data_IF_213404396223
#
_entry.id   IF_213404396223
#
_cell.length_a   1.000
_cell.length_b   1.000
_cell.length_c   1.000
_cell.angle_alpha   90.00
_cell.angle_beta   90.00
_cell.angle_gamma   90.00
#
_symmetry.space_group_name_H-M   'P 1'
#
loop_
_entity.id
_entity.type
_entity.pdbx_description
1 polymer ?
#
# COMPACT_ATOMS: atom_id res chain seq x y z
N UNK A 1 26.39 -13.90 -0.21
CA UNK A 1 25.88 -15.51 0.21
C UNK A 1 24.58 -15.53 -0.50
N UNK A 2 25.10 -16.19 -1.79
CA UNK A 2 23.15 -16.18 -3.03
C UNK A 2 22.68 -17.54 -2.41
N UNK A 3 21.85 -17.20 -1.59
CA UNK A 3 21.17 -18.60 -1.86
C UNK A 3 20.69 -18.97 -3.40
N UNK A 4 21.19 -19.70 -3.86
CA UNK A 4 20.59 -20.11 -5.23
C UNK A 4 19.51 -21.60 -4.92
N UNK A 5 18.32 -20.90 -5.76
CA UNK A 5 16.98 -21.96 -6.17
C UNK A 5 17.60 -23.16 -6.60
N UNK A 6 17.91 -24.27 -6.36
CA UNK A 6 18.50 -25.26 -7.39
C UNK A 6 17.59 -25.24 -8.16
N UNK A 7 18.08 -25.94 -9.50
CA UNK A 7 17.40 -26.29 -10.99
C UNK A 7 16.50 -27.53 -9.72
N UNK A 8 15.11 -27.50 -10.51
CA UNK A 8 14.12 -28.53 -9.54
C UNK A 8 13.63 -28.21 -8.48
N UNK A 9 13.43 -26.66 -7.82
CA UNK A 9 13.02 -26.97 -6.56
C UNK A 9 11.13 -26.84 -6.92
N UNK A 10 10.58 -27.02 -8.31
CA UNK A 10 9.70 -27.31 -8.31
C UNK A 10 8.91 -28.71 -8.95
N UNK A 11 10.18 -29.40 -8.70
CA UNK A 11 10.32 -31.11 -9.19
C UNK A 11 9.39 -31.83 -7.34
N UNK A 12 8.01 -31.92 -7.74
CA UNK A 12 7.73 -32.32 -6.12
C UNK A 12 7.77 -33.82 -6.24
N UNK A 13 9.31 -34.10 -5.73
CA UNK A 13 9.97 -35.31 -5.37
C UNK A 13 8.82 -34.72 -3.62
N UNK A 14 7.72 -35.65 -3.42
CA UNK A 14 6.99 -35.77 -2.46
C UNK A 14 7.97 -37.16 -1.65
N UNK A 15 9.06 -36.59 -0.88
CA UNK A 15 10.14 -37.32 0.13
C UNK A 15 8.89 -38.13 0.96
N UNK A 16 8.76 -38.99 0.46
CA UNK A 16 7.62 -40.17 1.58
C UNK A 16 7.73 -40.80 3.01
N UNK A 17 8.48 -39.63 3.20
CA UNK A 17 8.93 -40.10 4.79
C UNK A 17 8.96 -38.92 5.79
N UNK A 18 8.32 -37.63 5.42
CA UNK A 18 7.94 -36.67 6.04
C UNK A 18 6.47 -36.13 6.37
N UNK A 19 6.23 -37.77 7.41
CA UNK A 19 4.63 -37.55 7.99
C UNK A 19 4.14 -36.73 8.31
N UNK A 20 4.23 -35.19 8.11
CA UNK A 20 3.42 -34.16 8.41
C UNK A 20 3.96 -33.07 7.22
N UNK A 21 2.44 -32.95 6.56
CA UNK A 21 1.87 -32.17 5.86
C UNK A 21 2.33 -30.86 6.90
N UNK A 22 2.66 -29.59 6.13
CA UNK A 22 2.66 -28.36 7.31
C UNK A 22 1.29 -27.77 7.13
N UNK A 23 0.82 -27.31 8.29
CA UNK A 23 -0.63 -27.33 7.97
C UNK A 23 -0.81 -26.12 6.84
N UNK A 24 -2.18 -26.46 6.23
CA UNK A 24 -2.16 -25.15 5.54
C UNK A 24 -2.95 -24.62 5.85
N UNK A 25 -2.67 -23.31 5.94
CA UNK A 25 -3.49 -21.82 6.29
C UNK A 25 -4.49 -22.07 5.50
N UNK A 26 -5.71 -22.41 5.72
CA UNK A 26 -7.02 -22.35 5.02
C UNK A 26 -7.58 -21.05 5.86
N UNK A 27 -7.03 -19.93 4.71
CA UNK A 27 -7.96 -18.50 5.04
C UNK A 27 -9.80 -18.96 4.86
N UNK A 28 -10.80 -17.98 5.15
CA UNK A 28 -11.89 -18.30 5.17
C UNK A 28 -12.14 -17.86 4.18
N UNK A 29 -13.48 -18.81 3.39
CA UNK A 29 -13.86 -18.30 1.95
C UNK A 29 -14.71 -16.44 2.81
N UNK A 30 -14.92 -15.73 1.46
CA UNK A 30 -15.31 -14.41 1.32
C UNK A 30 -16.72 -14.74 1.07
N UNK A 31 -18.02 -13.88 1.06
CA UNK A 31 -19.13 -13.10 -0.02
C UNK A 31 -18.53 -11.88 -0.63
N UNK A 32 -18.50 -11.95 -1.97
CA UNK A 32 -18.21 -10.56 -2.15
C UNK A 32 -19.51 -10.47 -3.18
N UNK A 33 -19.15 -8.82 -3.85
CA UNK A 33 -20.27 -7.76 -4.38
C UNK A 33 -19.72 -8.15 -5.91
N UNK A 34 -20.34 -8.80 -6.80
CA UNK A 34 -19.85 -8.27 -8.48
C UNK A 34 -20.78 -7.11 -8.80
N UNK A 35 -20.04 -6.34 -9.19
CA UNK A 35 -20.20 -4.72 -9.65
C UNK A 35 -19.68 -3.99 -11.01
N UNK A 36 -20.18 -3.85 -11.85
CA UNK A 36 -18.70 -3.34 -12.74
C UNK A 36 -20.18 -1.88 -13.31
N UNK A 37 -19.53 -0.24 -12.49
CA UNK A 37 -20.28 0.79 -13.01
C UNK A 37 -19.30 1.49 -13.40
N UNK A 38 -20.11 2.35 -14.67
CA UNK A 38 -19.28 2.72 -15.73
C UNK A 38 -20.39 4.28 -15.97
N UNK A 39 -19.57 5.42 -16.65
CA UNK A 39 -20.38 6.51 -16.87
C UNK A 39 -21.88 5.77 -18.38
N UNK A 40 -22.90 6.30 -17.44
CA UNK A 40 -24.10 5.75 -17.90
C UNK A 40 -24.31 4.20 -18.29
N UNK A 41 -23.39 3.31 -17.54
CA UNK A 41 -24.01 2.18 -17.67
C UNK A 41 -23.68 1.38 -16.05
N UNK A 42 -24.88 0.71 -15.79
CA UNK A 42 -24.77 -0.18 -14.31
C UNK A 42 -25.08 -1.84 -14.43
N UNK A 43 -24.04 -2.55 -14.27
CA UNK A 43 -24.06 -3.56 -14.85
C UNK A 43 -24.90 -4.63 -13.37
N UNK A 44 -25.22 -5.90 -14.01
CA UNK A 44 -25.77 -6.89 -12.97
C UNK A 44 -25.09 -6.78 -11.83
N UNK A 45 -25.93 -6.71 -10.36
CA UNK A 45 -25.33 -6.60 -9.29
C UNK A 45 -25.16 -8.29 -8.95
N UNK A 46 -24.56 -9.12 -8.42
CA UNK A 46 -24.50 -10.22 -8.07
C UNK A 46 -23.52 -10.90 -7.01
N UNK A 47 -23.97 -11.40 -5.71
CA UNK A 47 -23.63 -11.74 -4.96
C UNK A 47 -22.78 -13.27 -4.97
N UNK A 48 -21.08 -13.16 -4.66
CA UNK A 48 -21.25 -14.67 -4.92
C UNK A 48 -19.80 -15.22 -3.53
N UNK A 49 -20.13 -16.08 -3.27
CA UNK A 49 -18.64 -16.66 -2.20
C UNK A 49 -17.79 -16.98 -3.19
N UNK A 50 -16.77 -16.33 -2.83
CA UNK A 50 -15.17 -16.33 -3.40
C UNK A 50 -14.45 -17.53 -3.09
N UNK A 51 -13.87 -17.96 -4.09
CA UNK A 51 -12.82 -19.01 -4.15
C UNK A 51 -11.36 -18.48 -3.67
N UNK A 52 -11.36 -16.68 -3.98
CA UNK A 52 -10.55 -16.06 -3.25
C UNK A 52 -10.75 -15.46 -1.84
N UNK A 53 -10.06 -15.70 -0.80
CA UNK A 53 -10.16 -15.28 0.59
C UNK A 53 -10.37 -13.63 0.50
N UNK A 54 -10.22 -12.70 -0.11
CA UNK A 54 -10.44 -11.23 -0.57
C UNK A 54 -11.29 -11.14 -1.55
N UNK A 55 -12.45 -9.82 -0.90
CA UNK A 55 -12.71 -9.58 -2.13
C UNK A 55 -12.05 -8.05 -2.69
N UNK A 56 -12.08 -7.52 -3.69
CA UNK A 56 -11.57 -6.17 -4.49
C UNK A 56 -12.53 -5.40 -5.29
N UNK A 57 -12.31 -3.63 -5.08
CA UNK A 57 -12.68 -2.83 -6.21
C UNK A 57 -11.36 -2.20 -6.47
N UNK A 58 -11.70 -2.01 -7.93
CA UNK A 58 -11.17 -0.94 -8.65
C UNK A 58 -11.62 -0.07 -8.46
N UNK A 59 -11.51 1.66 -8.75
CA UNK A 59 -12.11 2.67 -9.41
C UNK A 59 -11.30 3.39 -9.37
N UNK A 60 -11.74 3.81 -11.03
CA UNK A 60 -10.48 4.58 -11.97
C UNK A 60 -11.39 5.86 -12.28
N UNK A 61 -10.52 7.17 -12.47
CA UNK A 61 -11.05 8.38 -12.33
C UNK A 61 -10.23 8.83 -13.44
N UNK A 62 -11.08 9.17 -14.46
CA UNK A 62 -10.29 9.88 -16.02
C UNK A 62 -10.94 11.31 -15.91
N UNK A 63 -10.10 12.11 -15.92
CA UNK A 63 -10.53 13.48 -15.81
C UNK A 63 -10.16 14.08 -17.32
N UNK A 64 -11.16 14.15 -18.41
CA UNK A 64 -11.29 14.71 -19.51
C UNK A 64 -11.78 16.44 -19.42
N UNK A 65 -11.34 16.92 -20.21
CA UNK A 65 -11.15 18.04 -20.37
C UNK A 65 -12.72 18.20 -21.52
N UNK A 66 -13.61 18.96 -20.33
CA UNK A 66 -14.27 19.92 -20.96
C UNK A 66 -15.60 18.81 -20.89
N UNK A 67 -15.72 18.36 -19.93
CA UNK A 67 -16.60 17.47 -18.80
C UNK A 67 -16.60 17.95 -17.55
N UNK A 68 -17.97 18.13 -16.84
CA UNK A 68 -18.39 18.74 -15.60
C UNK A 68 -17.76 17.87 -14.71
N UNK A 69 -18.08 16.36 -14.87
CA UNK A 69 -17.73 14.98 -14.10
C UNK A 69 -16.73 14.38 -14.61
N UNK A 70 -15.78 13.64 -13.79
CA UNK A 70 -14.46 12.75 -14.41
C UNK A 70 -15.49 11.10 -15.11
N UNK A 71 -15.12 10.53 -16.02
CA UNK A 71 -15.55 9.42 -16.00
C UNK A 71 -15.28 8.34 -15.18
N UNK A 72 -16.00 7.78 -14.31
CA UNK A 72 -15.99 7.24 -13.52
C UNK A 72 -15.43 5.28 -14.15
N UNK A 73 -15.35 4.55 -14.03
CA UNK A 73 -15.45 2.94 -13.78
C UNK A 73 -14.76 2.23 -12.80
N UNK A 74 -15.95 1.60 -11.74
CA UNK A 74 -15.60 1.22 -10.89
C UNK A 74 -15.74 -0.87 -11.09
N UNK A 75 -15.13 -1.63 -10.56
CA UNK A 75 -15.16 -2.61 -10.83
C UNK A 75 -15.29 -3.45 -8.96
N UNK A 76 -16.21 -4.15 -8.74
CA UNK A 76 -16.12 -4.90 -7.67
C UNK A 76 -16.69 -6.19 -7.63
N UNK A 77 -15.21 -6.65 -7.93
CA UNK A 77 -15.80 -8.77 -7.96
C UNK A 77 -14.58 -9.37 -6.56
N UNK A 78 -14.76 -10.88 -6.45
CA UNK A 78 -13.85 -11.33 -5.70
C UNK A 78 -12.32 -11.13 -6.17
N UNK A 79 -11.38 -10.85 -5.38
CA UNK A 79 -9.98 -11.28 -5.60
C UNK A 79 -8.90 -11.67 -6.57
N UNK A 80 -7.89 -11.82 -6.62
CA UNK A 80 -7.16 -12.65 -7.76
C UNK A 80 -6.98 -13.95 -6.63
N UNK A 81 -6.90 -15.14 -7.37
CA UNK A 81 -6.75 -16.18 -6.78
C UNK A 81 -5.35 -16.09 -6.34
N UNK A 82 -4.56 -16.19 -4.96
CA UNK A 82 -2.95 -16.20 -4.63
C UNK A 82 -2.39 -17.68 -5.31
N UNK A 83 -2.21 -17.37 -6.62
CA UNK A 83 -1.74 -18.24 -7.68
C UNK A 83 0.01 -18.15 -7.81
N UNK A 84 0.42 -17.03 -7.61
CA UNK A 84 1.87 -16.47 -7.09
C UNK A 84 2.01 -15.86 -5.80
N UNK A 85 0.93 -15.61 -5.20
CA UNK A 85 1.53 -14.93 -4.07
C UNK A 85 2.03 -15.45 -2.64
N UNK A 86 3.57 -15.60 -2.77
CA UNK A 86 4.27 -15.86 -1.82
C UNK A 86 4.08 -15.02 -0.31
N UNK A 87 3.11 -13.72 -0.37
CA UNK A 87 2.97 -13.85 0.74
C UNK A 87 1.34 -13.30 0.30
N UNK A 88 0.54 -13.63 1.67
CA UNK A 88 -0.82 -14.08 1.06
C UNK A 88 -1.44 -12.52 1.54
N UNK A 89 -0.81 -11.50 1.89
CA UNK A 89 -0.96 -9.97 2.59
C UNK A 89 -0.80 -9.46 1.42
N UNK A 90 0.22 -9.70 0.26
CA UNK A 90 0.50 -8.52 -0.45
C UNK A 90 -0.86 -8.88 -2.12
N UNK A 91 -1.00 -7.54 -2.51
CA UNK A 91 -2.11 -7.50 -3.26
C UNK A 91 -1.40 -7.01 -4.95
N UNK A 92 -1.81 -7.07 -6.12
CA UNK A 92 -1.37 -6.59 -7.20
C UNK A 92 -2.28 -4.89 -7.45
N UNK A 93 -2.21 -4.12 -7.43
CA UNK A 93 -3.01 -2.84 -7.59
C UNK A 93 -2.57 -2.71 -9.10
N UNK A 94 -3.58 -1.69 -9.97
CA UNK A 94 -3.11 -1.39 -11.43
C UNK A 94 -2.35 -0.23 -11.35
N UNK A 95 -0.42 -0.95 -11.90
CA UNK A 95 0.55 -0.08 -11.85
C UNK A 95 0.94 -0.14 -10.76
N UNK A 96 1.15 -0.32 -9.50
CA UNK A 96 1.78 -0.75 -8.44
C UNK A 96 1.29 -1.96 -7.47
N UNK A 97 2.20 -2.97 -8.08
CA UNK A 97 2.31 -3.87 -7.14
C UNK A 97 2.47 -4.17 -5.67
N UNK A 98 2.22 -5.03 -4.94
CA UNK A 98 2.82 -5.29 -3.67
C UNK A 98 2.32 -3.93 -2.63
N UNK A 99 0.50 -4.10 -2.70
CA UNK A 99 0.36 -2.85 -1.55
C UNK A 99 -0.48 -4.43 -0.59
N UNK A 100 -0.72 -3.65 0.37
CA UNK A 100 -1.48 -4.60 1.61
C UNK A 100 -3.00 -5.01 1.61
N UNK A 101 -2.95 -6.02 2.25
CA UNK A 101 -4.74 -6.64 2.00
C UNK A 101 -5.53 -6.01 3.12
N UNK A 102 -6.28 -5.67 3.04
CA UNK A 102 -7.31 -4.82 4.02
C UNK A 102 -7.04 -3.45 4.00
N UNK A 103 -6.44 -3.09 3.35
CA UNK A 103 -6.31 -1.34 2.87
C UNK A 103 -6.47 -0.75 1.32
N UNK A 104 -7.07 0.06 1.39
CA UNK A 104 -7.28 1.27 0.07
C UNK A 104 -6.44 2.25 -0.05
N UNK A 105 -5.92 1.97 -1.31
CA UNK A 105 -4.93 3.34 -2.08
C UNK A 105 -5.40 3.79 -2.91
N UNK A 106 -5.45 5.18 -3.14
CA UNK A 106 -5.37 6.10 -4.86
C UNK A 106 -3.69 6.47 -4.94
N UNK A 107 -3.76 5.65 -6.43
CA UNK A 107 -2.28 6.13 -6.96
C UNK A 107 -3.04 7.07 -8.02
N UNK A 108 -1.99 7.83 -8.44
CA UNK A 108 -1.78 8.93 -9.68
C UNK A 108 -0.56 9.06 -9.78
N UNK A 109 -0.30 8.70 -11.45
CA UNK A 109 1.03 8.40 -12.22
C UNK A 109 1.33 9.02 -13.44
N UNK A 110 -0.33 9.63 -13.58
CA UNK A 110 -1.16 10.52 -14.89
C UNK A 110 -1.55 11.82 -14.05
N UNK A 111 -1.54 12.83 -14.91
CA UNK A 111 -1.97 14.17 -14.97
C UNK A 111 -3.95 13.97 -14.86
N UNK A 112 -4.63 13.09 -15.46
CA UNK A 112 -5.61 12.52 -16.31
C UNK A 112 -6.32 11.42 -15.80
N UNK A 113 -5.49 10.72 -14.81
CA UNK A 113 -6.20 9.40 -14.28
C UNK A 113 -5.64 9.03 -13.08
N UNK A 114 -6.55 8.72 -11.81
CA UNK A 114 -6.35 8.51 -10.59
C UNK A 114 -7.23 6.65 -10.64
N UNK A 115 -6.48 6.21 -9.53
CA UNK A 115 -6.91 4.59 -9.85
C UNK A 115 -6.68 4.67 -7.93
N UNK A 116 -8.28 3.92 -7.25
CA UNK A 116 -8.39 4.06 -6.28
C UNK A 116 -8.69 1.84 -6.30
N UNK A 117 -7.72 1.56 -5.68
CA UNK A 117 -7.65 -0.15 -5.42
C UNK A 117 -7.54 -0.50 -3.99
N UNK A 118 -8.70 -1.43 -3.48
CA UNK A 118 -9.40 -2.57 -2.46
C UNK A 118 -9.39 -3.19 -2.19
N UNK A 119 -8.50 -4.48 -1.16
CA UNK A 119 -8.50 -5.36 -0.72
C UNK A 119 -8.84 -5.27 0.25
N UNK A 120 -10.19 -6.54 0.55
CA UNK A 120 -10.88 -6.68 2.04
C UNK A 120 -11.16 -8.22 2.24
N UNK A 121 -11.32 -8.57 3.89
CA UNK A 121 -11.56 -10.13 3.97
C UNK A 121 -12.36 -10.05 4.67
N UNK A 122 -13.54 -9.56 4.76
CA UNK A 122 -14.85 -9.48 5.15
C UNK A 122 -15.81 -9.85 4.10
N UNK A 123 -17.15 -10.15 4.80
CA UNK A 123 -17.81 -10.59 4.02
C UNK A 123 -18.39 -9.30 3.49
N UNK A 124 -18.67 -8.89 1.94
CA UNK A 124 -19.53 -7.72 1.39
C UNK A 124 -18.88 -6.47 1.31
N UNK A 125 -17.16 -6.53 2.36
CA UNK A 125 -16.38 -5.17 2.70
C UNK A 125 -16.20 -4.34 0.87
N UNK A 126 -16.41 -5.53 0.00
CA UNK A 126 -16.49 -4.40 -1.94
C UNK A 126 -17.66 -3.72 -2.00
N UNK A 127 -18.73 -3.61 -1.04
CA UNK A 127 -20.10 -2.87 -1.51
C UNK A 127 -19.70 -1.33 -1.77
N UNK A 128 -18.96 -0.87 -0.48
CA UNK A 128 -19.05 0.49 -0.19
C UNK A 128 -17.26 0.72 -0.29
N UNK A 129 -16.92 1.78 -1.14
CA UNK A 129 -15.62 2.20 -0.85
C UNK A 129 -15.40 2.78 0.12
N UNK A 130 -14.45 2.88 1.14
CA UNK A 130 -14.02 3.84 1.98
C UNK A 130 -13.48 5.38 1.15
N UNK A 131 -13.52 6.10 2.07
CA UNK A 131 -13.29 7.48 1.49
C UNK A 131 -11.87 7.61 1.66
N UNK A 132 -11.09 8.09 1.06
CA UNK A 132 -9.55 8.30 0.92
C UNK A 132 -8.91 9.87 0.90
N UNK A 133 -8.92 10.16 1.62
CA UNK A 133 -8.13 11.40 1.83
C UNK A 133 -7.01 11.94 1.41
N UNK A 134 -6.71 12.70 0.26
CA UNK A 134 -5.58 13.00 -0.50
C UNK A 134 -4.23 13.34 0.62
N UNK A 135 -3.48 12.87 0.77
CA UNK A 135 -2.38 13.22 1.58
C UNK A 135 -1.53 14.90 1.42
N UNK A 136 -0.69 15.39 2.26
CA UNK A 136 -0.65 16.51 1.56
C UNK A 136 0.69 16.29 1.40
N UNK A 137 1.45 15.29 0.96
CA UNK A 137 2.88 15.22 0.54
C UNK A 137 2.78 15.76 -1.25
N UNK A 138 3.06 17.19 -2.07
CA UNK A 138 3.30 17.32 -3.01
C UNK A 138 4.50 16.27 -3.46
N UNK A 139 4.07 16.03 -4.67
CA UNK A 139 5.05 14.88 -5.37
C UNK A 139 5.61 15.02 -6.96
N UNK A 140 6.63 14.54 -7.78
CA UNK A 140 6.09 15.05 -9.44
C UNK A 140 5.33 13.55 -9.49
N UNK A 141 5.12 13.28 -10.93
CA UNK A 141 4.28 12.85 -11.69
C UNK A 141 4.88 12.39 -13.15
N UNK A 142 4.40 11.02 -13.49
CA UNK A 142 4.63 10.88 -15.29
C UNK A 142 5.09 9.57 -14.92
N UNK A 143 4.63 9.24 -16.61
CA UNK A 143 5.54 7.58 -16.64
C UNK A 143 6.66 7.42 -17.86
N UNK A 144 7.18 6.20 -18.03
CA UNK A 144 7.60 6.29 -19.20
C UNK A 144 9.05 6.57 -19.58
N UNK A 145 9.71 7.37 -18.50
CA UNK A 145 10.45 7.64 -18.28
C UNK A 145 12.35 7.48 -18.80
N UNK A 146 13.34 7.63 -19.19
CA UNK A 146 14.15 6.51 -19.31
C UNK A 146 15.33 6.42 -18.00
N UNK A 147 15.09 7.76 -17.16
CA UNK A 147 16.19 7.65 -16.03
C UNK A 147 15.19 7.97 -14.80
N UNK A 148 15.50 8.31 -13.44
CA UNK A 148 15.26 8.62 -12.41
C UNK A 148 15.04 9.92 -11.82
N UNK A 149 15.87 10.57 -12.54
CA UNK A 149 16.23 12.21 -12.25
C UNK A 149 15.23 12.72 -13.50
N UNK A 150 14.37 12.08 -14.44
CA UNK A 150 13.36 12.78 -15.38
C UNK A 150 12.58 12.88 -15.02
N UNK A 151 11.77 14.78 -14.88
CA UNK A 151 10.59 14.76 -13.99
C UNK A 151 10.16 16.24 -15.13
N UNK A 152 8.54 15.86 -15.10
CA UNK A 152 7.99 17.19 -15.86
C UNK A 152 8.04 17.98 -14.50
N UNK A 153 8.40 19.32 -14.66
CA UNK A 153 8.41 20.76 -14.17
C UNK A 153 6.92 21.06 -13.68
N UNK A 154 5.96 20.66 -14.02
CA UNK A 154 4.57 21.35 -14.35
C UNK A 154 3.25 20.53 -14.18
N UNK A 155 4.18 18.89 -13.80
CA UNK A 155 2.79 17.64 -13.50
C UNK A 155 3.15 17.99 -11.89
N UNK A 156 2.21 17.54 -10.99
CA UNK A 156 2.34 17.41 -9.87
C UNK A 156 0.95 16.58 -9.16
N UNK A 157 0.71 15.56 -8.10
CA UNK A 157 -0.30 15.47 -7.39
C UNK A 157 0.55 15.02 -6.02
N UNK A 158 -0.65 15.35 -4.85
CA UNK A 158 -0.36 15.20 -3.65
C UNK A 158 -0.72 13.81 -3.35
N UNK A 159 -0.70 13.69 -2.27
CA UNK A 159 -0.64 11.80 -1.41
C UNK A 159 0.07 11.81 -0.17
N UNK A 160 0.01 10.81 0.65
CA UNK A 160 0.77 10.79 1.69
C UNK A 160 2.22 10.06 1.27
N UNK A 161 2.49 9.41 0.06
CA UNK A 161 3.72 9.02 0.18
C UNK A 161 4.08 9.60 -1.45
N UNK A 162 5.17 10.15 -2.07
CA UNK A 162 5.82 10.33 -3.15
C UNK A 162 6.48 8.81 -3.83
N UNK A 163 6.24 8.53 -4.76
CA UNK A 163 6.56 6.58 -5.62
C UNK A 163 7.54 7.26 -6.69
N UNK A 164 8.51 6.40 -6.66
CA UNK A 164 9.48 6.37 -7.70
C UNK A 164 8.97 4.95 -8.41
N UNK A 165 8.69 4.05 -9.50
CA UNK A 165 8.65 2.89 -9.95
C UNK A 165 9.71 2.74 -10.94
N UNK A 166 10.58 1.15 -11.00
CA UNK A 166 11.36 0.97 -12.19
C UNK A 166 10.86 -0.28 -12.87
N UNK A 167 10.28 0.05 -13.39
CA UNK A 167 9.71 -1.72 -14.37
C UNK A 167 10.63 -2.03 -15.70
N UNK A 168 11.64 -2.88 -15.30
CA UNK A 168 12.36 -2.78 -16.61
C UNK A 168 12.75 -1.82 -17.17
N UNK A 169 13.70 -0.59 -16.50
CA UNK A 169 14.14 0.51 -16.91
C UNK A 169 13.38 1.47 -17.27
N UNK A 170 11.99 1.00 -17.39
CA UNK A 170 10.98 2.38 -17.82
C UNK A 170 10.45 3.12 -16.13
N UNK A 171 10.56 4.07 -16.00
CA UNK A 171 10.44 4.90 -14.75
C UNK A 171 9.30 5.70 -14.95
N UNK A 172 8.62 5.54 -13.63
CA UNK A 172 7.11 6.10 -13.25
C UNK A 172 7.25 6.75 -12.11
N UNK A 173 6.10 7.95 -11.88
CA UNK A 173 6.76 8.54 -10.77
C UNK A 173 4.88 9.26 -10.46
N UNK A 174 4.90 9.38 -9.30
CA UNK A 174 3.29 9.44 -8.69
C UNK A 174 3.38 9.94 -7.11
N UNK A 175 1.84 9.67 -7.08
CA UNK A 175 1.75 9.78 -5.41
C UNK A 175 0.96 8.48 -4.82
N UNK A 176 0.45 8.05 -3.69
CA UNK A 176 -0.12 7.63 -3.15
C UNK A 176 -0.89 7.83 -2.00
N UNK A 177 -1.97 7.89 -1.80
CA UNK A 177 -3.13 8.23 -0.86
C UNK A 177 -3.76 6.91 0.08
N UNK A 178 -3.76 6.95 1.39
CA UNK A 178 -3.72 5.43 1.86
C UNK A 178 -4.77 5.39 2.63
N UNK A 179 -5.93 4.74 2.54
CA UNK A 179 -6.57 3.94 3.85
C UNK A 179 -6.65 2.86 4.28
N UNK A 180 -5.61 2.49 5.85
CA UNK A 180 -4.96 1.23 5.86
C UNK A 180 -5.47 0.77 7.32
N UNK A 181 -6.71 1.77 7.88
CA UNK A 181 -7.07 1.33 9.08
C UNK A 181 -7.11 0.42 9.41
N UNK A 182 -7.87 -0.47 8.89
CA UNK A 182 -7.94 -2.41 9.08
C UNK A 182 -7.29 -3.17 8.55
N UNK A 183 -5.98 -2.41 8.54
CA UNK A 183 -4.79 -3.43 7.69
C UNK A 183 -3.95 -3.81 8.83
N UNK A 184 -3.35 -5.00 8.74
CA UNK A 184 -2.39 -5.67 9.96
C UNK A 184 -1.45 -4.90 9.40
N UNK A 185 -0.55 -4.71 8.28
CA UNK A 185 0.28 -4.20 7.73
C UNK A 185 0.43 -3.11 7.18
N UNK A 186 1.27 -1.70 7.15
CA UNK A 186 1.31 -0.93 6.58
C UNK A 186 2.42 -0.08 5.67
N UNK A 187 2.36 0.48 4.59
CA UNK A 187 2.86 0.79 3.21
C UNK A 187 3.84 1.76 4.76
N UNK A 188 5.02 1.69 4.17
CA UNK A 188 6.15 2.36 4.96
C UNK A 188 7.02 2.89 3.67
N UNK A 189 7.78 4.42 3.97
CA UNK A 189 9.21 4.87 3.11
C UNK A 189 10.31 3.71 3.29
N UNK A 190 10.63 3.59 2.04
CA UNK A 190 12.26 3.22 1.55
C UNK A 190 11.85 2.14 0.34
N UNK A 191 12.91 1.51 0.30
CA UNK A 191 12.79 0.61 -1.37
C UNK A 191 12.22 -0.64 -0.95
N UNK A 192 11.64 -1.19 -1.91
CA UNK A 192 11.18 -2.40 -2.00
C UNK A 192 11.36 -2.99 -3.51
N UNK A 193 11.65 -4.39 -3.71
CA UNK A 193 11.29 -5.00 -5.23
C UNK A 193 10.73 -6.12 -4.82
N UNK A 194 9.28 -5.47 -5.78
CA UNK A 194 8.11 -6.52 -5.75
C UNK A 194 7.89 -7.37 -7.32
N UNK A 195 7.79 -8.17 -7.50
CA UNK A 195 7.37 -9.20 -8.60
C UNK A 195 8.15 -8.48 -9.91
N UNK A 196 9.73 -8.37 -9.49
CA UNK A 196 10.59 -7.28 -10.46
C UNK A 196 10.46 -6.09 -10.56
N UNK A 197 9.47 -5.16 -10.05
CA UNK A 197 9.90 -3.91 -9.99
C UNK A 197 10.38 -3.69 -8.69
N UNK A 198 10.75 -2.21 -9.42
CA UNK A 198 11.70 -1.30 -7.95
C UNK A 198 10.68 -0.15 -7.94
N UNK A 199 10.66 -0.54 -6.57
CA UNK A 199 9.77 1.04 -5.63
C UNK A 199 10.72 1.72 -4.72
N UNK A 200 10.51 2.88 -4.90
CA UNK A 200 10.84 3.66 -3.84
C UNK A 200 9.65 4.80 -3.13
N UNK A 201 9.35 4.86 -1.76
CA UNK A 201 8.53 5.49 -1.35
C UNK A 201 9.24 6.30 -0.08
N UNK A 202 8.46 7.69 -0.30
CA UNK A 202 9.29 8.93 0.53
C UNK A 202 8.06 9.71 1.14
N UNK A 203 8.01 10.83 1.96
CA UNK A 203 7.53 11.45 2.61
C UNK A 203 7.44 12.90 2.95
N UNK A 204 8.28 13.11 2.39
CA UNK A 204 8.67 14.92 1.80
C UNK A 204 8.61 15.53 0.70
N UNK A 205 8.42 16.72 0.65
CA UNK A 205 8.02 17.26 -0.55
C UNK A 205 8.91 17.25 -1.80
N UNK A 206 8.44 16.88 -2.99
CA UNK A 206 9.26 16.49 -4.09
C UNK A 206 10.28 15.28 -3.59
N UNK A 207 10.73 14.58 -2.84
CA UNK A 207 11.57 13.81 -2.94
C UNK A 207 11.89 12.80 -3.63
N UNK A 208 10.56 12.43 -4.58
CA UNK A 208 10.54 11.88 -5.89
C UNK A 208 11.11 12.14 -6.94
N UNK A 209 12.36 13.48 -6.74
CA UNK A 209 13.20 13.68 -8.28
C UNK A 209 13.85 12.64 -8.67
N UNK A 210 14.78 12.06 -7.61
CA UNK A 210 15.49 11.05 -8.09
C UNK A 210 15.81 10.32 -6.99
N UNK A 211 16.39 9.03 -7.15
CA UNK A 211 16.46 7.99 -5.82
C UNK A 211 17.39 8.27 -4.83
N UNK A 212 18.26 9.12 -5.17
CA UNK A 212 19.27 9.43 -4.09
C UNK A 212 18.55 11.12 -2.91
N UNK A 213 17.55 11.45 -3.60
CA UNK A 213 16.89 12.24 -2.60
C UNK A 213 15.62 11.82 -2.19
N UNK A 214 15.13 10.53 -2.80
CA UNK A 214 14.53 9.88 -1.95
C UNK A 214 14.41 9.29 -0.62
N UNK A 215 15.70 8.55 -1.38
CA UNK A 215 16.45 7.73 0.04
C UNK A 215 16.94 8.81 1.13
N UNK A 216 17.58 9.90 0.81
CA UNK A 216 17.67 10.84 1.75
C UNK A 216 16.74 11.18 2.65
N UNK A 217 15.53 11.33 1.83
CA UNK A 217 14.12 11.73 2.68
C UNK A 217 13.71 10.47 3.57
N UNK A 218 13.72 9.19 3.33
CA UNK A 218 13.59 7.99 3.95
C UNK A 218 14.72 8.12 5.21
N UNK A 219 15.70 8.52 4.49
CA UNK A 219 16.27 8.27 6.22
C UNK A 219 16.55 9.13 7.17
N UNK A 220 16.22 10.57 7.03
CA UNK A 220 15.69 11.56 7.57
C UNK A 220 14.90 11.35 8.67
N UNK A 221 13.77 10.84 7.69
CA UNK A 221 12.31 10.29 8.46
C UNK A 221 12.81 9.25 9.55
N UNK A 222 13.57 8.39 8.87
CA UNK A 222 13.67 7.30 10.43
C UNK A 222 14.60 7.88 11.30
N UNK A 223 15.46 8.90 11.48
CA UNK A 223 15.83 9.27 12.45
C UNK A 223 14.87 10.28 13.25
N UNK A 224 14.04 11.17 12.75
CA UNK A 224 13.00 11.87 12.98
C UNK A 224 12.52 11.09 14.38
N UNK A 225 11.53 9.88 13.49
CA UNK A 225 11.09 9.37 14.45
C UNK A 225 11.60 8.32 15.70
N UNK A 226 12.74 8.35 15.42
CA UNK A 226 13.52 7.79 16.41
C UNK A 226 13.95 8.85 17.79
N UNK A 227 14.04 9.75 17.58
CA UNK A 227 14.34 11.27 17.89
C UNK A 227 12.85 11.74 18.43
N UNK A 228 11.83 11.49 18.27
CA UNK A 228 10.52 11.51 18.79
C UNK A 228 10.02 10.68 19.52
N UNK A 229 10.62 9.18 19.46
CA UNK A 229 10.36 7.93 20.85
C UNK A 229 11.44 8.65 22.12
N UNK A 230 12.23 8.72 21.80
CA UNK A 230 13.65 8.66 22.70
C UNK A 230 12.96 10.21 23.85
N UNK A 231 12.90 11.56 22.91
CA UNK A 231 12.10 11.99 23.89
C UNK A 231 10.54 11.98 24.55
N UNK A 232 9.52 11.08 24.01
CA UNK A 232 8.37 11.02 24.28
C UNK A 232 9.25 9.63 25.61
N UNK A 233 9.63 8.80 25.40
CA UNK A 233 10.23 7.86 26.53
C UNK A 233 10.62 8.94 27.76
N UNK A 234 11.66 9.63 27.71
CA UNK A 234 12.57 10.53 28.31
C UNK A 234 11.19 11.36 29.10
N UNK A 235 10.39 11.60 28.48
CA UNK A 235 9.31 12.76 29.42
C UNK A 235 8.32 11.59 30.22
N UNK A 236 8.21 10.36 29.74
CA UNK A 236 7.14 9.37 30.32
C UNK A 236 8.26 8.91 32.00
N UNK A 237 9.37 8.93 31.45
CA UNK A 237 10.52 8.82 32.58
C UNK A 237 10.18 9.97 34.01
N UNK A 238 10.73 11.21 33.58
CA UNK A 238 10.29 12.16 34.35
C UNK A 238 9.04 12.32 34.91
N UNK A 239 8.17 11.91 34.50
CA UNK A 239 6.70 12.29 34.97
C UNK A 239 6.45 11.16 36.22
N UNK A 240 7.26 9.91 35.62
CA UNK A 240 6.86 8.79 37.00
C UNK A 240 7.94 9.29 38.07
N UNK A 241 9.27 9.26 37.88
CA UNK A 241 9.87 9.90 38.82
C UNK A 241 9.30 11.16 39.70
N UNK A 242 8.62 12.17 39.01
CA UNK A 242 8.12 13.27 39.70
C UNK A 242 7.10 12.35 40.62
N UNK A 243 6.12 11.72 40.03
CA UNK A 243 4.78 10.98 40.64
C UNK A 243 5.25 10.12 41.68
N UNK A 244 6.34 9.46 41.66
CA UNK A 244 6.97 8.93 43.08
C UNK A 244 7.60 10.29 44.29
N UNK A 245 8.45 11.08 43.65
CA UNK A 245 8.38 11.70 44.46
C UNK A 245 7.34 12.54 45.28
N UNK A 246 6.74 13.17 44.70
CA UNK A 246 5.14 13.59 45.05
C UNK A 246 4.46 12.24 45.75
N UNK A 247 4.72 10.91 45.25
CA UNK A 247 3.79 10.04 46.73
C UNK A 247 4.99 10.58 48.02
N UNK A 248 6.34 10.51 47.64
CA UNK A 248 7.04 10.56 48.91
C UNK A 248 7.09 11.53 49.96
N UNK A 249 7.01 12.83 49.17
CA UNK A 249 6.69 14.15 49.91
C UNK A 249 5.35 14.16 50.82
N UNK A 250 4.09 13.52 50.22
CA UNK A 250 2.76 13.30 50.63
C UNK A 250 3.15 12.51 51.93
N UNK A 251 3.61 11.44 52.15
CA UNK A 251 4.09 10.24 53.07
C UNK A 251 4.47 10.98 54.05
N UNK A 252 5.41 11.65 53.92
CA UNK A 252 6.11 12.62 54.92
C UNK A 252 5.34 13.90 55.66
N UNK A 253 4.23 13.76 55.08
CA UNK A 253 3.43 15.20 55.77
C UNK A 253 1.98 15.06 56.33
N UNK A 254 1.47 13.71 56.27
CA UNK A 254 0.37 13.06 56.93
C UNK A 254 0.87 11.76 57.97
#
# INVERSE_FOLDING_TARGET
MFFSDGPLCNRVERADQTSRPLPQIRLPAVECQSKIISTGFVGPRREKVCTSNYCHVTKTESFVENLENPEELSVSNCGDIPEFDFDVRLKNSIGVPGLYANGCYRIQVETRVATVDCFCSKNRCNEVLPEIETGHVRCYMGKDFRNTSQVDGHQFCDGDFCLIQNSHGRVSKGCISLNERNSWSHLKSGHRRILGVDQWLCQAHLCNYDIERAMKSVKSSMRAEKTNFVYAVRIGKRLVVGFIIWIMIIRDVF
#
